data_IF_662905474937
#
_entry.id   IF_662905474937
#
_cell.length_a   1.000
_cell.length_b   1.000
_cell.length_c   1.000
_cell.angle_alpha   90.00
_cell.angle_beta   90.00
_cell.angle_gamma   90.00
#
_symmetry.space_group_name_H-M   'P 1'
#
loop_
_entity.id
_entity.type
_entity.pdbx_description
1 polymer ?
#
# COMPACT_ATOMS: atom_id res chain seq x y z
N UNK A 1 11.03 14.94 29.23
CA UNK A 1 11.12 14.39 27.48
C UNK A 1 10.25 13.16 27.78
N UNK A 2 9.33 13.10 27.61
CA UNK A 2 8.58 11.55 27.25
C UNK A 2 8.93 11.51 26.20
N UNK A 3 9.79 9.90 26.51
CA UNK A 3 10.50 9.09 25.57
C UNK A 3 8.84 8.61 25.19
N UNK A 4 8.47 8.00 23.62
CA UNK A 4 8.02 7.58 23.02
C UNK A 4 6.96 6.39 23.39
N UNK A 5 5.84 7.11 23.94
CA UNK A 5 5.02 5.76 24.04
C UNK A 5 4.77 4.56 23.21
N UNK A 6 4.88 3.49 23.59
CA UNK A 6 5.24 2.08 22.64
C UNK A 6 3.60 1.67 22.37
N UNK A 7 3.25 1.88 21.11
CA UNK A 7 2.04 1.79 20.67
C UNK A 7 1.50 0.10 20.25
N UNK A 8 1.09 -0.81 21.67
CA UNK A 8 1.10 -2.38 21.38
C UNK A 8 0.16 -2.31 19.98
N UNK A 9 -0.68 -1.47 19.68
CA UNK A 9 -2.05 -1.87 18.52
C UNK A 9 -1.04 -2.15 17.10
N UNK A 10 0.00 -1.00 16.91
CA UNK A 10 0.78 -0.84 15.78
C UNK A 10 1.69 -1.99 15.71
N UNK A 11 2.22 -2.14 17.06
CA UNK A 11 2.89 -3.58 16.51
C UNK A 11 2.09 -4.99 15.99
N UNK A 12 1.04 -5.27 16.91
CA UNK A 12 -0.16 -6.24 16.80
C UNK A 12 -0.10 -6.18 15.08
N UNK A 13 -0.43 -4.73 14.37
CA UNK A 13 -0.59 -4.36 12.96
C UNK A 13 0.18 -4.99 12.01
N UNK A 14 1.32 -4.19 12.35
CA UNK A 14 2.87 -4.42 11.84
C UNK A 14 2.69 -6.13 11.69
N UNK A 15 2.76 -6.66 12.73
CA UNK A 15 3.07 -7.88 12.88
C UNK A 15 2.02 -9.00 11.92
N UNK A 16 0.70 -8.51 11.75
CA UNK A 16 -0.37 -9.12 10.59
C UNK A 16 0.07 -8.63 9.80
N UNK A 17 0.80 -7.80 8.70
CA UNK A 17 1.12 -7.53 7.68
C UNK A 17 2.20 -8.60 7.25
N UNK A 18 3.17 -8.40 8.13
CA UNK A 18 4.20 -9.28 8.18
C UNK A 18 3.89 -10.53 7.54
N UNK A 19 2.63 -11.02 8.33
CA UNK A 19 2.54 -12.25 7.87
C UNK A 19 1.26 -12.77 7.18
N UNK A 20 0.53 -11.55 6.52
CA UNK A 20 0.11 -11.61 5.61
C UNK A 20 0.95 -11.57 4.18
N UNK A 21 1.56 -10.74 3.90
CA UNK A 21 2.86 -10.45 3.21
C UNK A 21 3.80 -11.40 2.86
N UNK A 22 4.10 -12.49 4.03
CA UNK A 22 4.70 -13.69 3.95
C UNK A 22 4.23 -14.79 3.40
N UNK A 23 2.61 -14.98 3.70
CA UNK A 23 1.85 -16.40 3.26
C UNK A 23 1.24 -15.98 1.99
N UNK A 24 0.94 -14.72 1.34
CA UNK A 24 0.56 -14.12 0.17
C UNK A 24 -1.26 -14.65 0.04
N UNK A 25 -1.87 -14.84 1.43
CA UNK A 25 -2.80 -14.82 2.15
C UNK A 25 -3.40 -14.37 3.05
N UNK A 26 -5.03 -14.31 3.13
CA UNK A 26 -5.77 -13.96 4.25
C UNK A 26 -6.75 -14.80 5.16
N UNK A 27 -6.66 -15.21 6.42
CA UNK A 27 -7.75 -16.01 6.74
C UNK A 27 -8.91 -15.16 7.30
N UNK A 28 -10.46 -15.51 7.42
CA UNK A 28 -11.11 -14.94 8.00
C UNK A 28 -10.82 -15.15 9.72
N UNK A 29 -11.05 -13.44 10.08
CA UNK A 29 -10.74 -13.66 11.36
C UNK A 29 -11.74 -14.33 12.67
N UNK A 30 -11.32 -15.02 13.21
CA UNK A 30 -12.33 -15.65 14.19
C UNK A 30 -12.78 -15.11 15.47
N UNK A 31 -12.56 -13.89 15.90
CA UNK A 31 -13.15 -12.80 16.87
C UNK A 31 -13.39 -11.80 16.20
N UNK A 32 -14.23 -10.79 16.94
CA UNK A 32 -14.37 -9.12 16.75
C UNK A 32 -12.86 -8.13 16.35
N UNK A 33 -12.50 -9.02 18.04
CA UNK A 33 -10.78 -7.80 18.13
C UNK A 33 -10.24 -8.34 16.80
N UNK A 34 -9.87 -9.81 16.27
CA UNK A 34 -8.72 -10.12 15.08
C UNK A 34 -9.52 -9.53 14.19
N UNK A 35 -10.36 -8.85 13.65
CA UNK A 35 -11.43 -8.60 12.71
C UNK A 35 -10.98 -7.14 12.51
N UNK A 36 -10.95 -6.44 13.38
CA UNK A 36 -10.25 -4.72 13.67
C UNK A 36 -8.94 -4.67 13.23
N UNK A 37 -8.23 -5.38 13.33
CA UNK A 37 -6.69 -5.19 13.92
C UNK A 37 -6.70 -5.98 12.22
N UNK A 38 -7.36 -7.12 11.82
CA UNK A 38 -7.00 -7.17 10.54
C UNK A 38 -7.46 -6.29 9.24
N UNK A 39 -8.72 -5.49 9.25
CA UNK A 39 -9.42 -4.35 8.56
C UNK A 39 -8.19 -3.82 8.56
N UNK A 40 -7.82 -3.02 9.91
CA UNK A 40 -6.68 -2.02 10.18
C UNK A 40 -5.62 -2.44 9.29
N UNK A 41 -4.81 -3.28 9.19
CA UNK A 41 -3.56 -4.28 8.37
C UNK A 41 -4.21 -3.85 6.61
N UNK A 42 -5.26 -4.72 6.65
CA UNK A 42 -6.00 -4.47 5.08
C UNK A 42 -5.49 -3.33 4.31
N UNK A 43 -6.26 -2.40 5.17
CA UNK A 43 -6.45 -0.90 4.68
C UNK A 43 -5.16 0.09 4.50
N UNK A 44 -4.01 -0.43 5.37
CA UNK A 44 -2.41 -0.25 5.28
C UNK A 44 -2.16 -0.42 3.78
N UNK A 45 -2.41 -1.93 3.62
CA UNK A 45 -1.96 -2.66 2.28
C UNK A 45 -3.07 -2.31 0.65
N UNK A 46 -3.89 -1.47 1.20
CA UNK A 46 -4.62 -1.17 0.13
C UNK A 46 -5.56 -2.26 -0.62
N UNK A 47 -6.17 -3.24 0.56
CA UNK A 47 -6.64 -4.49 -0.12
C UNK A 47 -8.29 -4.25 0.15
N UNK A 48 -9.18 -4.98 -0.37
CA UNK A 48 -10.37 -5.02 -0.29
C UNK A 48 -11.08 -6.44 0.99
N UNK A 49 -11.56 -5.95 1.48
CA UNK A 49 -12.30 -6.24 3.14
C UNK A 49 -12.86 -8.08 2.21
N UNK A 50 -12.61 -8.97 2.95
CA UNK A 50 -12.35 -10.43 2.47
C UNK A 50 -14.11 -10.68 2.82
N UNK A 51 -15.12 -11.38 1.85
CA UNK A 51 -16.61 -11.69 2.25
C UNK A 51 -16.50 -12.80 3.13
N UNK A 52 -16.10 -12.60 4.51
CA UNK A 52 -16.49 -13.84 5.09
C UNK A 52 -17.74 -13.99 5.93
N UNK A 53 -18.86 -14.99 5.38
CA UNK A 53 -20.02 -15.24 6.16
C UNK A 53 -20.16 -16.73 5.58
N UNK A 54 -19.91 -17.16 3.89
CA UNK A 54 -20.35 -18.49 3.91
C UNK A 54 -19.26 -18.93 2.78
N UNK A 55 -18.12 -18.34 2.58
CA UNK A 55 -17.34 -18.77 1.84
C UNK A 55 -15.97 -19.29 1.77
N UNK A 56 -14.94 -19.15 1.14
CA UNK A 56 -13.59 -19.50 1.60
C UNK A 56 -13.02 -19.27 2.71
N UNK A 57 -12.73 -20.05 3.85
CA UNK A 57 -11.58 -19.76 5.36
C UNK A 57 -10.48 -18.44 4.54
N UNK A 58 -9.73 -18.64 3.44
CA UNK A 58 -8.71 -17.98 3.16
C UNK A 58 -8.96 -17.46 1.70
N UNK A 59 -8.32 -15.96 1.42
CA UNK A 59 -8.29 -14.82 0.29
C UNK A 59 -6.39 -14.70 -0.02
N UNK A 60 -6.55 -14.56 -1.28
CA UNK A 60 -5.24 -14.30 -1.93
C UNK A 60 -5.03 -12.92 -1.69
N UNK A 61 -3.93 -13.02 -1.79
CA UNK A 61 -4.04 -10.69 -1.60
C UNK A 61 -4.25 -10.37 -3.35
N UNK A 62 -4.11 -11.46 -4.42
CA UNK A 62 -4.94 -11.16 -6.14
C UNK A 62 -6.26 -11.16 -5.56
N UNK A 63 -7.00 -11.70 -5.36
CA UNK A 63 -7.94 -11.92 -4.86
C UNK A 63 -8.91 -10.42 -4.04
N UNK A 64 -7.92 -10.12 -3.32
CA UNK A 64 -8.39 -8.83 -2.48
C UNK A 64 -7.60 -7.50 -2.99
N UNK A 65 -7.27 -7.68 -4.31
CA UNK A 65 -7.15 -6.36 -5.34
C UNK A 65 -5.70 -5.96 -4.93
N UNK A 66 -4.57 -6.41 -4.19
CA UNK A 66 -3.24 -5.48 -3.68
C UNK A 66 -2.55 -5.58 -4.78
N UNK A 67 -2.83 -6.18 -6.15
CA UNK A 67 -1.85 -6.12 -7.14
C UNK A 67 -2.89 -5.27 -8.28
N UNK A 68 -3.72 -3.78 -8.12
CA UNK A 68 -5.07 -3.49 -8.45
C UNK A 68 -4.23 -2.08 -8.32
N UNK A 69 -3.62 -1.62 -7.89
CA UNK A 69 -2.64 0.14 -7.77
C UNK A 69 -1.71 -0.31 -8.74
N UNK A 70 -1.44 -0.94 -9.64
CA UNK A 70 -0.17 -1.38 -10.33
C UNK A 70 -0.39 -0.88 -12.05
N UNK A 71 -1.69 -0.48 -12.27
CA UNK A 71 -2.35 -0.16 -13.31
C UNK A 71 -2.67 1.17 -13.54
N UNK A 72 -1.97 2.06 -14.28
CA UNK A 72 -2.10 3.65 -14.13
C UNK A 72 -3.14 3.70 -15.58
N UNK A 73 -4.03 4.43 -15.58
CA UNK A 73 -4.98 4.64 -16.63
C UNK A 73 -4.26 4.49 -18.35
N UNK A 74 -4.41 3.73 -19.20
CA UNK A 74 -3.65 3.63 -20.28
C UNK A 74 -3.51 4.52 -21.28
N UNK A 75 -4.24 6.31 -20.91
CA UNK A 75 -3.94 7.15 -21.70
C UNK A 75 -3.11 8.47 -20.85
N UNK A 76 -3.33 8.19 -19.47
CA UNK A 76 -2.87 9.00 -18.35
C UNK A 76 -3.56 10.60 -18.56
N UNK A 77 -4.94 10.43 -18.44
CA UNK A 77 -5.63 11.52 -18.90
C UNK A 77 -6.58 11.56 -17.26
N UNK A 78 -6.52 12.62 -16.39
CA UNK A 78 -6.50 13.19 -15.49
C UNK A 78 -7.67 14.01 -15.24
N UNK A 79 -8.88 13.87 -14.78
CA UNK A 79 -10.06 14.78 -14.39
C UNK A 79 -9.41 16.07 -13.76
N UNK A 80 -8.87 16.30 -12.57
CA UNK A 80 -7.68 17.08 -11.54
C UNK A 80 -6.57 16.19 -11.74
N UNK A 81 -6.41 17.22 -10.62
CA UNK A 81 -4.72 17.67 -9.97
C UNK A 81 -4.65 16.09 -8.97
N UNK A 82 -5.58 15.99 -8.13
CA UNK A 82 -5.94 15.11 -7.08
C UNK A 82 -6.17 13.73 -7.42
N UNK A 83 -6.22 13.43 -8.83
CA UNK A 83 -6.55 12.08 -9.62
C UNK A 83 -5.28 12.09 -9.97
N UNK A 84 -4.50 13.05 -10.85
CA UNK A 84 -3.13 12.92 -11.05
C UNK A 84 -2.13 12.39 -10.23
N UNK A 85 -2.49 12.53 -9.05
CA UNK A 85 -1.17 12.33 -7.98
C UNK A 85 -1.52 10.55 -7.63
N UNK A 86 -2.91 10.22 -7.44
CA UNK A 86 -2.77 8.69 -6.66
C UNK A 86 -3.02 7.93 -8.04
N UNK A 87 -3.81 8.43 -8.90
CA UNK A 87 -4.06 7.49 -10.36
C UNK A 87 -3.29 7.51 -11.39
N UNK A 88 -2.01 7.98 -11.29
CA UNK A 88 -0.69 8.14 -12.53
C UNK A 88 0.33 7.27 -11.17
N UNK A 89 0.04 6.34 -10.00
CA UNK A 89 1.14 5.51 -9.41
C UNK A 89 1.06 4.17 -10.42
N UNK A 90 1.80 3.10 -10.54
CA UNK A 90 3.29 3.92 -9.65
C UNK A 90 4.20 3.85 -10.75
N UNK A 91 5.00 5.29 -9.81
CA UNK A 91 6.17 5.62 -10.59
C UNK A 91 6.75 4.94 -11.58
N UNK A 92 7.43 5.29 -12.47
CA UNK A 92 8.71 4.35 -13.46
C UNK A 92 9.58 3.72 -12.41
N UNK A 93 9.47 2.62 -13.05
CA UNK A 93 10.73 1.54 -12.80
C UNK A 93 11.49 1.17 -13.99
N UNK A 94 13.11 2.45 -13.76
CA UNK A 94 13.61 2.39 -14.84
C UNK A 94 15.06 1.57 -15.07
N UNK A 95 15.58 0.22 -15.51
CA UNK A 95 16.91 -0.20 -15.59
C UNK A 95 17.87 1.04 -15.93
N UNK A 96 18.79 1.26 -14.64
CA UNK A 96 20.22 1.74 -14.97
C UNK A 96 21.42 0.84 -16.03
N UNK A 97 21.08 0.57 -16.98
CA UNK A 97 22.46 -0.33 -17.84
C UNK A 97 24.13 0.12 -17.38
N UNK A 98 24.12 1.68 -17.21
CA UNK A 98 25.73 1.76 -16.77
C UNK A 98 25.79 1.52 -15.56
N UNK A 99 25.00 1.16 -14.38
CA UNK A 99 25.34 1.11 -13.16
C UNK A 99 24.94 -0.69 -13.01
N UNK A 100 24.94 -1.70 -14.24
CA UNK A 100 24.17 -2.68 -14.11
C UNK A 100 25.23 -3.55 -14.43
N UNK A 101 25.53 -4.40 -13.99
CA UNK A 101 27.08 -5.61 -14.19
C UNK A 101 26.02 -6.85 -14.62
N UNK A 102 26.95 -7.92 -14.98
CA UNK A 102 26.62 -9.51 -14.74
C UNK A 102 26.05 -9.86 -13.66
N UNK A 103 26.98 -9.42 -12.60
CA UNK A 103 26.41 -10.02 -11.07
C UNK A 103 25.41 -9.34 -10.40
N UNK A 104 25.07 -8.31 -10.83
CA UNK A 104 24.13 -6.88 -10.27
C UNK A 104 23.57 -5.91 -11.26
N UNK A 105 21.90 -6.05 -11.12
CA UNK A 105 21.00 -5.56 -12.15
C UNK A 105 20.33 -4.21 -10.66
N UNK A 106 20.61 -2.78 -11.84
CA UNK A 106 20.07 -1.86 -10.58
C UNK A 106 19.38 -1.02 -11.52
N UNK A 107 17.60 -0.68 -10.72
CA UNK A 107 16.76 -0.25 -11.06
C UNK A 107 16.37 1.05 -9.89
N UNK A 108 16.18 2.14 -11.21
CA UNK A 108 15.67 3.39 -10.58
C UNK A 108 14.79 3.57 -10.12
N UNK A 109 13.59 3.78 -9.04
CA UNK A 109 12.25 3.91 -9.02
C UNK A 109 12.04 5.70 -8.45
N UNK A 110 11.33 6.17 -9.71
CA UNK A 110 11.88 7.67 -10.11
C UNK A 110 10.61 8.79 -9.43
N UNK A 111 10.54 8.73 -8.14
CA UNK A 111 9.58 9.01 -7.29
C UNK A 111 9.87 10.73 -7.24
N UNK A 112 10.54 10.97 -8.19
CA UNK A 112 10.36 12.61 -9.26
C UNK A 112 9.13 12.67 -9.86
N UNK A 113 8.62 11.64 -10.26
CA UNK A 113 7.29 11.93 -11.35
C UNK A 113 6.39 11.94 -10.32
N UNK A 114 6.07 12.50 -8.98
CA UNK A 114 4.93 12.91 -8.23
C UNK A 114 4.53 14.62 -8.51
N UNK A 115 3.48 15.17 -8.93
CA UNK A 115 2.86 16.07 -9.77
C UNK A 115 3.40 17.53 -9.08
N UNK A 116 3.51 17.06 -7.31
CA UNK A 116 3.65 18.52 -6.56
C UNK A 116 5.13 18.77 -6.02
N UNK A 117 5.71 17.88 -5.94
CA UNK A 117 7.07 18.35 -5.05
C UNK A 117 7.87 18.32 -6.15
N UNK A 118 7.60 17.18 -7.06
CA UNK A 118 8.47 15.96 -7.80
C UNK A 118 9.48 15.72 -6.64
N UNK A 119 8.37 14.61 -6.19
CA UNK A 119 9.55 14.36 -5.12
C UNK A 119 8.38 12.90 -4.30
N UNK A 120 9.21 11.89 -3.32
CA UNK A 120 8.62 11.00 -2.57
C UNK A 120 7.50 11.59 -1.29
N UNK A 121 7.52 12.81 -1.75
CA UNK A 121 6.77 13.24 -0.47
C UNK A 121 5.60 13.85 -0.64
N UNK A 122 5.07 13.85 -1.85
CA UNK A 122 3.48 14.08 -2.22
C UNK A 122 2.70 12.80 -1.62
N UNK A 123 3.82 11.26 -1.60
CA UNK A 123 3.06 10.50 -1.10
C UNK A 123 2.43 10.79 0.54
N UNK A 124 3.39 11.06 1.48
CA UNK A 124 2.62 11.59 3.04
C UNK A 124 2.34 12.80 2.96
N UNK A 125 2.02 13.59 2.24
CA UNK A 125 1.84 14.83 2.25
C UNK A 125 0.37 14.83 2.39
N UNK A 126 -0.37 13.68 0.76
CA UNK A 126 -1.42 13.10 0.55
C UNK A 126 -2.39 12.50 1.66
N UNK A 127 -1.69 11.59 2.11
CA UNK A 127 -2.23 10.47 3.28
C UNK A 127 -2.15 11.22 4.60
N UNK A 128 -1.18 12.35 5.11
CA UNK A 128 -1.96 13.10 6.14
C UNK A 128 -2.57 14.23 5.57
N UNK A 129 -3.02 14.70 4.84
CA UNK A 129 -4.19 15.73 4.41
C UNK A 129 -5.28 15.08 4.90
N UNK A 130 -5.90 13.86 3.35
CA UNK A 130 -6.58 12.84 3.59
C UNK A 130 -6.98 12.34 4.42
N UNK A 131 -5.96 11.73 5.80
CA UNK A 131 -6.06 11.51 6.75
C UNK A 131 -7.14 12.44 8.20
N UNK A 132 -6.49 13.66 7.68
CA UNK A 132 -7.66 14.62 8.66
C UNK A 132 -8.78 15.32 8.04
N UNK A 133 -8.89 15.07 6.48
CA UNK A 133 -10.23 15.37 6.09
C UNK A 133 -11.32 14.22 6.47
N UNK A 134 -11.05 12.90 6.32
CA UNK A 134 -12.07 11.70 6.93
C UNK A 134 -11.92 11.71 8.39
N UNK A 135 -11.52 12.80 9.53
CA UNK A 135 -12.05 12.67 10.44
C UNK A 135 -13.23 13.90 10.76
#
# INVERSE_FOLDING_TARGET
MQMFAWDERLERVIGLIADILRRGVVRCPSSLLEEELLLEALDFLGCRRPPCGEGAREYTLEELGFFEEISPPRFRVFQNTEELLYRNWPTPLVKLSSLSSGSQRVWAKLEFFNPFSMSVKDRIGWSMVTGFLAR
#
